data_IF_892952393734
#
_entry.id   IF_892952393734
#
_cell.length_a   1.000
_cell.length_b   1.000
_cell.length_c   1.000
_cell.angle_alpha   90.00
_cell.angle_beta   90.00
_cell.angle_gamma   90.00
#
_symmetry.space_group_name_H-M   'P 1'
#
loop_
_entity.id
_entity.type
_entity.pdbx_description
1 polymer ?
#
# COMPACT_ATOMS: atom_id res chain seq x y z
N UNK A 1 -33.45 -8.52 -65.29
CA UNK A 1 -31.99 -8.91 -64.54
C UNK A 1 -31.59 -7.69 -63.75
N UNK A 2 -32.06 -7.39 -62.49
CA UNK A 2 -31.73 -6.67 -61.23
C UNK A 2 -30.63 -6.55 -61.08
N UNK A 3 -30.75 -5.18 -61.08
CA UNK A 3 -29.19 -4.48 -60.11
C UNK A 3 -29.15 -4.92 -58.83
N UNK A 4 -28.96 -5.19 -58.19
CA UNK A 4 -28.76 -5.22 -56.44
C UNK A 4 -28.08 -4.18 -56.07
N UNK A 5 -28.46 -3.21 -55.40
CA UNK A 5 -27.91 -2.42 -54.74
C UNK A 5 -27.54 -2.64 -53.63
N UNK A 6 -26.43 -3.04 -53.35
CA UNK A 6 -25.20 -3.39 -52.25
C UNK A 6 -25.70 -2.44 -51.04
N UNK A 7 -26.53 -1.87 -49.93
CA UNK A 7 -26.14 -1.11 -49.38
C UNK A 7 -25.30 -1.45 -48.25
N UNK A 8 -24.23 -0.52 -48.49
CA UNK A 8 -23.00 -0.56 -47.58
C UNK A 8 -23.22 0.52 -46.31
N UNK A 9 -23.70 -0.23 -45.08
CA UNK A 9 -24.03 -0.19 -43.63
C UNK A 9 -23.38 -1.09 -42.81
N UNK A 10 -21.61 -0.63 -42.77
CA UNK A 10 -21.26 -1.18 -41.47
C UNK A 10 -19.82 -0.07 -41.08
N UNK A 11 -20.51 1.07 -40.93
CA UNK A 11 -19.67 1.98 -40.06
C UNK A 11 -19.53 1.58 -38.78
N UNK A 12 -18.67 0.87 -38.24
CA UNK A 12 -17.81 0.44 -36.99
C UNK A 12 -17.47 1.33 -36.65
N UNK A 13 -18.50 3.01 -36.11
CA UNK A 13 -18.05 3.59 -35.13
C UNK A 13 -18.07 3.37 -33.88
N UNK A 14 -16.47 3.33 -33.49
CA UNK A 14 -16.35 2.79 -31.92
C UNK A 14 -16.68 3.94 -31.14
N UNK A 15 -17.58 3.44 -30.62
CA UNK A 15 -18.43 4.29 -29.51
C UNK A 15 -16.69 4.88 -28.15
N UNK A 16 -15.87 5.92 -28.89
CA UNK A 16 -15.21 6.22 -27.84
C UNK A 16 -14.99 7.30 -27.20
N UNK A 17 -16.57 7.89 -27.33
CA UNK A 17 -16.94 9.60 -26.16
C UNK A 17 -17.99 9.35 -26.15
N UNK A 18 -18.36 9.07 -24.52
CA UNK A 18 -19.38 9.57 -24.06
C UNK A 18 -20.43 10.78 -23.80
N UNK A 19 -20.80 11.27 -25.15
CA UNK A 19 -21.22 12.91 -24.68
C UNK A 19 -21.98 13.26 -23.74
N UNK A 20 -23.23 12.35 -23.61
CA UNK A 20 -24.14 12.67 -22.50
C UNK A 20 -24.02 13.37 -21.17
N UNK A 21 -22.62 12.92 -20.70
CA UNK A 21 -21.97 12.94 -19.47
C UNK A 21 -21.84 14.63 -19.26
N UNK A 22 -21.31 15.22 -20.22
CA UNK A 22 -20.99 16.62 -20.12
C UNK A 22 -22.13 17.67 -20.25
N UNK A 23 -23.25 16.87 -20.31
CA UNK A 23 -24.94 17.71 -20.60
C UNK A 23 -25.25 17.36 -19.10
N UNK A 24 -24.99 16.67 -17.91
CA UNK A 24 -25.04 16.64 -16.53
C UNK A 24 -24.88 18.25 -16.23
N UNK A 25 -25.96 18.35 -15.08
CA UNK A 25 -25.61 19.76 -14.10
C UNK A 25 -24.43 19.25 -13.31
N UNK A 26 -23.12 20.35 -13.05
CA UNK A 26 -21.86 20.17 -12.71
C UNK A 26 -22.40 19.28 -10.80
N UNK A 27 -23.48 19.68 -10.48
CA UNK A 27 -23.56 18.98 -9.29
C UNK A 27 -23.32 17.73 -9.24
N UNK A 28 -24.17 17.01 -10.26
CA UNK A 28 -24.73 15.62 -10.80
C UNK A 28 -23.23 14.73 -11.35
N UNK A 29 -22.10 15.47 -12.26
CA UNK A 29 -21.22 15.48 -12.59
C UNK A 29 -19.90 15.08 -11.27
N UNK A 30 -20.46 15.90 -10.35
CA UNK A 30 -19.41 16.07 -9.18
C UNK A 30 -19.87 15.26 -8.21
N UNK A 31 -20.86 14.54 -7.80
CA UNK A 31 -21.17 13.14 -7.74
C UNK A 31 -20.97 12.42 -7.67
N UNK A 32 -20.94 12.08 -9.15
CA UNK A 32 -20.48 10.93 -10.21
C UNK A 32 -19.19 11.16 -9.68
N UNK A 33 -18.10 11.77 -10.07
CA UNK A 33 -16.55 11.44 -9.49
C UNK A 33 -16.80 11.21 -8.09
N UNK A 34 -17.36 12.09 -7.05
CA UNK A 34 -17.31 11.06 -5.66
C UNK A 34 -17.47 9.97 -5.74
N UNK A 35 -18.48 9.40 -6.16
CA UNK A 35 -18.95 7.58 -6.46
C UNK A 35 -18.02 6.72 -7.07
N UNK A 36 -17.35 7.49 -7.92
CA UNK A 36 -16.55 6.86 -8.55
C UNK A 36 -15.17 6.67 -8.01
N UNK A 37 -14.91 7.47 -6.93
CA UNK A 37 -13.60 7.32 -6.10
C UNK A 37 -13.55 5.81 -5.73
N UNK A 38 -12.09 5.32 -5.85
CA UNK A 38 -11.71 3.93 -6.32
C UNK A 38 -11.88 3.57 -4.22
N UNK A 39 -12.56 1.78 -4.09
CA UNK A 39 -12.30 1.69 -3.21
C UNK A 39 -10.73 1.51 -2.59
N UNK A 40 -10.88 1.24 -0.85
CA UNK A 40 -9.46 1.21 -0.24
C UNK A 40 -8.56 0.08 -1.51
N UNK A 41 -7.86 0.47 -1.59
CA UNK A 41 -6.51 -0.43 -2.30
C UNK A 41 -5.32 -1.10 -1.51
N UNK A 42 -5.40 -2.14 -2.01
CA UNK A 42 -3.40 -2.59 -1.36
C UNK A 42 -2.81 -2.28 -2.31
N UNK A 43 -1.97 -1.05 -1.91
CA UNK A 43 -0.92 -0.28 -2.44
C UNK A 43 1.01 -1.43 -2.53
N UNK A 44 0.76 -2.15 -2.96
CA UNK A 44 2.10 -2.73 -2.87
C UNK A 44 3.40 -1.79 -3.24
N UNK A 45 4.72 -1.59 -2.42
CA UNK A 45 5.77 -1.01 -2.58
C UNK A 45 7.08 -1.87 -3.32
N UNK A 46 7.55 -1.49 -4.10
CA UNK A 46 8.62 -2.47 -4.46
C UNK A 46 10.04 -1.94 -4.47
N UNK A 47 10.81 -2.78 -3.99
CA UNK A 47 12.37 -2.33 -4.21
C UNK A 47 12.68 -2.39 -5.04
N UNK A 48 14.28 -2.14 -5.33
CA UNK A 48 15.01 -1.91 -6.55
C UNK A 48 15.74 -3.51 -6.48
N UNK A 49 16.07 -3.98 -5.39
CA UNK A 49 16.62 -5.52 -5.16
C UNK A 49 15.82 -6.08 -4.60
N UNK A 50 14.64 -6.72 -5.36
CA UNK A 50 13.80 -7.60 -4.42
C UNK A 50 14.86 -9.01 -4.73
N UNK A 51 15.69 -8.70 -5.03
CA UNK A 51 16.43 -10.41 -5.50
C UNK A 51 17.91 -10.96 -4.62
N UNK A 52 17.80 -10.03 -3.29
CA UNK A 52 18.84 -10.18 -2.21
C UNK A 52 18.53 -10.82 -1.20
N UNK A 53 17.25 -11.24 -1.01
CA UNK A 53 16.22 -11.65 0.18
C UNK A 53 17.75 -12.88 0.59
N UNK A 54 18.74 -13.08 0.59
CA UNK A 54 19.85 -14.16 1.08
C UNK A 54 21.25 -13.19 0.92
N UNK A 55 21.33 -12.19 0.52
CA UNK A 55 23.04 -11.26 0.06
C UNK A 55 22.94 -9.88 1.33
N UNK A 56 24.10 -10.01 1.23
CA UNK A 56 24.06 -8.25 2.23
C UNK A 56 24.50 -7.71 1.52
N UNK A 57 23.28 -6.56 2.02
CA UNK A 57 23.09 -5.37 1.75
C UNK A 57 24.05 -4.46 1.11
N UNK A 58 24.01 -4.01 -0.23
CA UNK A 58 24.46 -3.23 -0.70
C UNK A 58 23.42 -2.11 -1.38
N UNK A 59 22.52 -1.63 -0.49
CA UNK A 59 21.49 -0.50 -0.65
C UNK A 59 22.62 0.65 -0.52
N UNK A 60 23.35 1.47 -0.96
CA UNK A 60 23.18 3.03 -1.12
C UNK A 60 22.53 3.94 -1.31
N UNK A 61 21.50 4.40 -0.86
CA UNK A 61 20.37 5.17 -0.99
C UNK A 61 19.35 4.48 -1.37
N UNK A 62 18.80 5.30 -2.28
CA UNK A 62 17.20 5.17 -2.49
C UNK A 62 16.64 3.68 -2.98
N UNK A 63 15.20 3.14 -2.11
CA UNK A 63 15.05 1.97 -2.08
C UNK A 63 13.71 1.52 -3.13
N UNK A 64 12.89 2.57 -3.19
CA UNK A 64 11.93 2.16 -3.47
C UNK A 64 11.97 2.40 -5.09
N UNK A 65 11.13 1.47 -6.21
CA UNK A 65 11.36 1.45 -7.29
C UNK A 65 10.49 2.06 -7.91
N UNK A 66 8.76 1.45 -7.20
CA UNK A 66 7.74 1.73 -7.97
C UNK A 66 6.71 1.21 -7.05
N UNK A 67 5.25 1.41 -7.42
CA UNK A 67 4.23 0.96 -6.50
C UNK A 67 3.25 0.50 -7.93
N UNK A 68 2.37 -0.26 -7.50
CA UNK A 68 1.40 -1.31 -7.92
C UNK A 68 0.32 -1.77 -7.26
N UNK A 69 -0.94 -2.06 -7.92
CA UNK A 69 -1.69 -2.68 -7.00
C UNK A 69 -1.83 -4.19 -7.28
N UNK A 70 -1.83 -5.14 -6.05
CA UNK A 70 -1.76 -6.25 -6.88
C UNK A 70 -3.75 -6.53 -6.99
N UNK A 71 -3.66 -7.19 -8.33
CA UNK A 71 -5.02 -7.49 -8.62
C UNK A 71 -5.17 -8.87 -9.75
N UNK A 72 -5.54 -9.55 -8.70
CA UNK A 72 -5.71 -11.22 -9.98
C UNK A 72 -4.27 -11.89 -10.15
N UNK A 73 -3.68 -11.55 -9.17
CA UNK A 73 -1.88 -12.11 -9.69
C UNK A 73 -1.49 -11.45 -10.41
N UNK A 74 -1.19 -10.14 -11.07
CA UNK A 74 -0.84 -9.33 -11.38
C UNK A 74 -0.38 -8.01 -11.44
N UNK A 75 0.64 -7.26 -11.41
CA UNK A 75 0.99 -6.10 -10.95
C UNK A 75 0.37 -5.05 -11.77
N UNK A 76 -0.52 -3.99 -11.27
CA UNK A 76 -0.84 -3.22 -12.19
C UNK A 76 -0.56 -1.80 -11.69
N UNK A 77 -0.84 -0.75 -12.48
CA UNK A 77 -0.80 1.19 -12.47
C UNK A 77 -0.96 1.07 -10.93
N UNK A 78 -0.29 1.64 -10.08
CA UNK A 78 -0.31 2.27 -8.91
C UNK A 78 -1.16 3.69 -8.67
N UNK A 79 -1.61 4.21 -9.99
CA UNK A 79 -1.91 5.56 -10.24
C UNK A 79 -3.92 5.67 -10.27
N UNK A 80 -4.33 5.81 -9.10
CA UNK A 80 -5.83 5.91 -9.67
C UNK A 80 -6.33 6.36 -10.45
N UNK A 81 -7.08 5.61 -11.32
CA UNK A 81 -7.76 5.65 -12.75
C UNK A 81 -8.45 7.17 -13.07
N UNK A 82 -9.13 7.32 -11.62
CA UNK A 82 -9.82 8.67 -11.46
C UNK A 82 -8.84 9.74 -11.96
N UNK A 83 -7.94 10.15 -11.19
CA UNK A 83 -6.83 10.87 -11.93
C UNK A 83 -5.92 10.79 -13.56
N UNK A 84 -6.64 10.07 -14.18
CA UNK A 84 -6.37 9.56 -15.32
C UNK A 84 -7.99 9.86 -16.42
N UNK A 85 -8.92 10.02 -15.85
CA UNK A 85 -10.26 10.42 -16.85
C UNK A 85 -10.43 11.61 -17.56
N UNK A 86 -10.41 12.88 -16.99
CA UNK A 86 -10.21 14.12 -16.90
C UNK A 86 -9.65 14.97 -16.05
N UNK A 87 -9.87 16.14 -17.18
CA UNK A 87 -9.69 17.17 -15.52
C UNK A 87 -10.51 17.21 -14.27
N UNK A 88 -11.44 17.48 -14.71
CA UNK A 88 -12.42 17.28 -13.26
C UNK A 88 -12.34 16.03 -12.22
N UNK A 89 -12.54 14.92 -13.09
CA UNK A 89 -12.31 13.80 -12.42
C UNK A 89 -11.02 13.73 -11.36
N UNK A 90 -9.57 14.56 -12.04
CA UNK A 90 -8.43 14.84 -11.83
C UNK A 90 -8.84 15.61 -10.53
N UNK A 91 -9.15 16.74 -10.40
CA UNK A 91 -9.38 17.17 -9.47
C UNK A 91 -10.51 16.89 -8.32
N UNK A 92 -11.14 16.26 -8.80
CA UNK A 92 -12.11 15.17 -7.57
C UNK A 92 -10.88 14.57 -7.31
N UNK A 93 -10.11 13.59 -7.63
CA UNK A 93 -9.44 12.83 -6.90
C UNK A 93 -7.90 13.15 -5.91
N UNK A 94 -7.40 14.40 -6.36
CA UNK A 94 -6.40 15.19 -5.53
C UNK A 94 -6.59 15.63 -4.50
N UNK A 95 -8.27 16.10 -4.59
CA UNK A 95 -8.73 15.95 -2.87
C UNK A 95 -8.44 14.89 -1.51
N UNK A 96 -7.76 13.93 -2.33
CA UNK A 96 -7.97 12.49 -1.66
C UNK A 96 -7.05 12.15 -2.05
N UNK A 97 -6.27 11.83 -3.02
CA UNK A 97 -4.77 11.17 -3.16
C UNK A 97 -3.62 12.42 -3.26
N UNK A 98 -2.62 12.12 -2.74
CA UNK A 98 -1.06 12.91 -2.90
C UNK A 98 -0.22 12.03 -3.20
N UNK A 99 0.36 12.80 -4.31
CA UNK A 99 1.60 12.13 -4.65
C UNK A 99 3.23 11.84 -3.11
N UNK A 100 3.43 10.80 -3.31
CA UNK A 100 3.85 10.17 -1.48
C UNK A 100 5.25 9.80 -1.90
N UNK A 101 6.08 9.00 -0.89
CA UNK A 101 6.97 8.61 -0.93
C UNK A 101 8.30 9.69 -1.49
N UNK A 102 7.82 10.75 -1.55
CA UNK A 102 9.23 11.60 -1.74
C UNK A 102 10.53 11.83 -0.91
N UNK A 103 11.31 12.53 -1.24
CA UNK A 103 12.24 12.49 -0.36
C UNK A 103 13.22 13.85 -0.90
N UNK A 104 13.92 14.50 -0.08
CA UNK A 104 14.72 15.95 -0.38
C UNK A 104 15.45 15.79 -1.81
N UNK A 105 15.89 14.31 -2.40
CA UNK A 105 16.25 14.44 -3.56
C UNK A 105 15.75 13.55 -4.75
N UNK A 106 14.13 13.29 -4.15
CA UNK A 106 13.62 12.64 -5.12
C UNK A 106 11.96 12.90 -5.01
N UNK A 107 11.23 13.09 -6.32
CA UNK A 107 9.93 12.96 -6.34
C UNK A 107 9.03 11.70 -6.03
N UNK A 108 8.07 12.13 -5.44
CA UNK A 108 7.01 10.97 -5.36
C UNK A 108 6.73 9.90 -6.20
N UNK A 109 6.71 8.72 -5.66
CA UNK A 109 6.69 7.36 -6.21
C UNK A 109 5.04 7.01 -6.74
N UNK A 110 3.98 7.25 -5.63
CA UNK A 110 2.91 6.73 -5.78
C UNK A 110 2.06 7.78 -5.59
N UNK A 111 1.06 7.50 -6.10
CA UNK A 111 -0.54 8.34 -5.47
C UNK A 111 -1.03 7.62 -4.78
N UNK A 112 -1.30 8.14 -3.20
CA UNK A 112 -1.61 7.87 -2.04
C UNK A 112 -2.71 8.04 -1.44
N UNK A 113 -3.98 7.38 -0.81
CA UNK A 113 -4.90 8.31 -0.15
C UNK A 113 -4.41 7.44 1.71
N UNK A 114 -3.92 7.85 2.38
CA UNK A 114 -3.39 7.89 3.62
C UNK A 114 -4.24 7.15 4.09
N UNK A 115 -5.73 7.61 4.41
CA UNK A 115 -6.60 7.27 5.45
C UNK A 115 -7.34 6.09 5.27
N UNK A 116 -7.59 5.75 3.76
CA UNK A 116 -7.38 4.55 3.03
C UNK A 116 -6.98 3.33 2.57
N UNK A 117 -6.18 3.71 1.79
CA UNK A 117 -5.13 2.97 1.06
C UNK A 117 -4.54 2.24 2.61
N UNK A 118 -3.84 0.45 2.33
CA UNK A 118 -2.77 0.15 2.87
C UNK A 118 -1.60 0.11 1.95
N UNK A 119 -0.64 0.36 2.51
CA UNK A 119 0.84 0.42 2.11
C UNK A 119 1.31 -0.89 2.87
N UNK A 120 1.44 -1.90 1.22
CA UNK A 120 2.32 -3.04 1.33
C UNK A 120 3.57 -3.08 1.09
N UNK A 121 4.27 -3.44 2.05
CA UNK A 121 5.96 -3.70 1.68
C UNK A 121 6.07 -5.46 1.66
N UNK A 122 4.85 -6.04 1.38
CA UNK A 122 5.21 -7.59 1.64
C UNK A 122 6.35 -8.36 0.69
N UNK A 123 6.39 -7.56 -0.48
CA UNK A 123 6.93 -7.36 -1.44
C UNK A 123 8.51 -6.93 -1.66
N UNK A 124 8.75 -5.89 -0.91
CA UNK A 124 9.93 -4.86 -1.00
C UNK A 124 10.81 -5.71 -0.02
N UNK A 125 10.33 -6.28 0.32
CA UNK A 125 11.79 -7.59 1.20
C UNK A 125 11.96 -6.62 2.70
N UNK A 126 12.09 -7.57 3.76
CA UNK A 126 12.43 -7.54 4.99
C UNK A 126 12.98 -6.44 5.27
N UNK A 127 13.48 -5.37 5.27
CA UNK A 127 14.53 -4.46 5.75
C UNK A 127 13.48 -2.91 5.41
N UNK A 128 12.36 -3.07 4.75
CA UNK A 128 11.91 -2.07 4.32
C UNK A 128 11.34 -0.73 5.13
N UNK A 129 10.89 -1.48 6.07
CA UNK A 129 10.25 -0.74 7.23
C UNK A 129 11.06 0.45 7.81
N UNK A 130 12.30 -0.69 7.96
CA UNK A 130 13.53 0.29 8.60
C UNK A 130 14.23 1.80 8.03
N UNK A 131 14.06 1.21 6.52
CA UNK A 131 14.43 2.01 5.36
C UNK A 131 13.39 2.78 5.37
N UNK A 132 11.55 2.88 5.29
CA UNK A 132 11.09 3.83 5.48
C UNK A 132 11.53 5.27 6.37
N UNK A 133 11.40 4.62 7.17
CA UNK A 133 12.18 5.44 8.45
C UNK A 133 13.31 6.11 8.75
N UNK A 134 13.96 6.20 7.32
CA UNK A 134 15.47 6.72 7.31
C UNK A 134 16.51 5.78 7.92
N UNK A 135 16.49 4.99 9.18
CA UNK A 135 17.21 4.19 9.65
C UNK A 135 18.69 4.82 9.33
N UNK A 136 19.52 4.38 8.89
CA UNK A 136 20.67 4.68 8.20
C UNK A 136 21.02 5.67 6.86
N UNK A 137 19.58 6.47 6.45
CA UNK A 137 19.60 7.20 4.99
C UNK A 137 18.63 8.02 5.23
N UNK A 138 18.05 8.82 4.75
CA UNK A 138 16.71 9.23 4.42
C UNK A 138 15.89 8.70 4.17
N UNK A 139 14.97 8.73 5.15
CA UNK A 139 13.69 8.27 5.12
C UNK A 139 12.48 9.08 4.23
N UNK A 140 11.14 8.17 3.78
CA UNK A 140 10.22 8.97 3.17
C UNK A 140 9.68 9.87 4.69
N UNK A 141 9.63 11.11 3.35
CA UNK A 141 8.96 12.68 4.22
C UNK A 141 7.72 12.36 4.65
N UNK A 142 6.84 10.72 4.64
CA UNK A 142 5.28 10.77 4.58
C UNK A 142 5.16 9.74 5.98
N UNK A 143 6.27 9.54 6.73
CA UNK A 143 6.24 8.14 7.31
C UNK A 143 4.90 8.80 8.68
N UNK A 144 4.64 10.08 9.18
CA UNK A 144 3.88 10.41 10.15
C UNK A 144 2.37 10.28 9.42
N UNK A 145 1.86 10.00 7.87
CA UNK A 145 0.44 9.67 7.45
C UNK A 145 0.13 8.56 7.31
N UNK A 146 0.96 7.76 6.96
CA UNK A 146 0.70 6.17 6.76
C UNK A 146 -0.34 5.83 8.33
N UNK A 147 -1.37 5.20 7.54
CA UNK A 147 -2.40 4.76 8.67
C UNK A 147 -2.44 3.29 8.61
N UNK A 148 -2.18 2.65 7.55
CA UNK A 148 -2.36 1.34 7.73
C UNK A 148 -1.12 0.60 6.65
N UNK A 149 -0.38 0.16 7.43
CA UNK A 149 0.42 -0.43 6.90
C UNK A 149 0.39 -2.29 7.41
N UNK A 150 1.04 -2.95 6.15
CA UNK A 150 1.69 -4.43 5.97
C UNK A 150 2.86 -4.55 5.39
N UNK A 151 3.72 -5.43 6.23
CA UNK A 151 4.99 -6.10 5.67
C UNK A 151 5.28 -7.15 6.17
N UNK A 152 6.08 -8.02 6.01
CA UNK A 152 6.77 -9.23 5.99
C UNK A 152 7.87 -9.47 7.16
N UNK A 153 7.49 -10.26 8.48
CA UNK A 153 8.98 -10.19 9.18
C UNK A 153 9.38 -11.26 8.91
N UNK A 154 11.17 -10.73 8.61
CA UNK A 154 11.79 -11.74 8.70
C UNK A 154 13.07 -11.74 9.67
N UNK A 155 13.43 -13.32 10.14
CA UNK A 155 13.26 -13.69 11.90
C UNK A 155 14.89 -13.56 12.28
N UNK A 156 15.81 -13.73 11.18
CA UNK A 156 17.21 -13.49 11.26
C UNK A 156 17.55 -12.18 11.05
N UNK A 157 16.48 -10.90 11.60
CA UNK A 157 16.08 -9.39 11.69
C UNK A 157 15.88 -9.46 12.90
N UNK A 158 14.36 -10.08 13.08
CA UNK A 158 13.76 -9.67 14.77
C UNK A 158 13.11 -11.29 15.46
N UNK A 159 13.38 -11.19 16.41
CA UNK A 159 12.52 -12.26 17.22
C UNK A 159 11.61 -11.99 17.98
N UNK A 160 11.12 -12.47 18.51
CA UNK A 160 9.84 -12.03 19.93
C UNK A 160 10.41 -10.92 20.68
N UNK A 161 11.20 -11.38 20.98
CA UNK A 161 11.89 -10.26 22.03
C UNK A 161 12.57 -9.21 21.87
N UNK A 162 13.29 -9.42 20.54
CA UNK A 162 13.84 -8.20 19.91
C UNK A 162 13.44 -7.30 18.47
N UNK A 163 11.87 -7.12 18.52
CA UNK A 163 11.26 -6.65 17.35
C UNK A 163 11.45 -5.48 16.85
N UNK A 164 11.08 -4.76 16.14
CA UNK A 164 11.10 -3.58 15.16
C UNK A 164 10.03 -2.61 15.76
N UNK A 165 10.14 -2.96 16.91
CA UNK A 165 9.00 -1.52 17.85
C UNK A 165 9.03 -0.31 17.48
N UNK A 166 10.56 -0.18 17.79
CA UNK A 166 11.41 0.97 17.58
C UNK A 166 11.35 2.08 16.21
N UNK A 167 11.06 0.64 15.07
CA UNK A 167 10.51 1.60 14.21
C UNK A 167 8.72 1.74 13.63
N UNK A 168 8.35 0.66 14.32
CA UNK A 168 6.71 0.59 14.01
C UNK A 168 6.56 2.10 14.76
N UNK A 169 7.24 2.56 15.70
CA UNK A 169 6.30 4.17 17.25
C UNK A 169 6.99 4.90 16.14
N UNK A 170 8.28 5.46 14.63
CA UNK A 170 7.93 6.36 13.89
C UNK A 170 6.96 6.29 12.71
N UNK A 171 5.78 5.60 12.84
CA UNK A 171 4.77 5.90 12.15
C UNK A 171 3.46 6.07 13.34
N UNK A 172 3.71 7.69 13.88
CA UNK A 172 3.02 8.10 14.72
C UNK A 172 1.15 8.43 14.21
N UNK A 173 1.03 8.23 13.55
CA UNK A 173 -0.21 8.15 12.44
C UNK A 173 -0.69 6.44 12.28
N UNK A 174 0.47 5.26 12.76
CA UNK A 174 -0.44 4.13 12.69
C UNK A 174 -1.62 3.96 13.08
N UNK A 175 -2.78 3.32 12.47
CA UNK A 175 -3.81 3.34 13.36
C UNK A 175 -3.88 1.01 13.02
N UNK A 176 -3.60 0.84 12.29
CA UNK A 176 -3.28 -0.79 11.70
C UNK A 176 -1.60 -0.86 11.37
N UNK A 177 -1.53 -2.11 12.19
CA UNK A 177 -0.58 -2.88 11.47
C UNK A 177 -0.54 -4.45 10.87
N UNK A 178 -0.11 -4.95 9.83
CA UNK A 178 -0.86 -6.20 10.12
C UNK A 178 0.85 -7.18 9.27
N UNK A 179 1.03 -8.22 10.24
CA UNK A 179 2.26 -8.30 9.77
C UNK A 179 2.29 -10.19 9.27
N UNK A 180 2.70 -10.14 8.40
CA UNK A 180 3.10 -11.69 7.82
C UNK A 180 4.39 -12.63 7.93
N UNK A 181 4.10 -13.94 8.85
CA UNK A 181 5.28 -14.64 9.16
C UNK A 181 5.25 -15.93 8.47
N UNK A 182 5.96 -15.77 7.97
CA UNK A 182 6.29 -17.15 7.24
C UNK A 182 6.72 -17.93 8.38
N UNK A 183 6.20 -19.28 8.05
CA UNK A 183 5.97 -20.59 8.85
C UNK A 183 6.87 -21.33 9.77
N UNK A 184 8.54 -20.69 9.29
CA UNK A 184 9.41 -21.90 9.94
C UNK A 184 10.01 -21.06 11.48
N UNK A 185 9.39 -19.32 11.62
CA UNK A 185 9.75 -18.93 12.68
C UNK A 185 8.95 -18.19 13.68
N UNK A 186 7.99 -17.80 13.81
CA UNK A 186 7.19 -17.36 14.58
C UNK A 186 6.26 -18.42 14.70
N UNK A 187 5.96 -19.63 15.82
CA UNK A 187 4.85 -20.49 16.11
C UNK A 187 3.79 -19.43 17.03
N UNK A 188 2.55 -20.07 16.94
CA UNK A 188 1.44 -19.50 17.81
C UNK A 188 1.85 -19.77 19.37
N UNK A 189 2.89 -20.49 19.59
CA UNK A 189 3.47 -20.49 20.96
C UNK A 189 4.16 -19.29 21.12
N UNK A 190 4.99 -18.52 20.57
CA UNK A 190 5.68 -17.15 20.46
C UNK A 190 5.06 -16.21 20.41
N UNK A 191 3.40 -16.16 20.20
CA UNK A 191 2.30 -15.05 20.17
C UNK A 191 2.46 -14.51 21.94
N UNK A 192 2.33 -15.00 22.81
CA UNK A 192 2.72 -14.95 24.18
C UNK A 192 3.59 -14.01 24.57
N UNK A 193 4.95 -14.23 24.14
CA UNK A 193 6.24 -13.65 24.42
C UNK A 193 6.43 -12.41 23.20
N UNK A 194 5.55 -12.29 22.02
CA UNK A 194 5.62 -11.14 20.97
C UNK A 194 4.50 -10.34 21.96
N UNK A 195 3.39 -10.25 22.64
CA UNK A 195 2.77 -9.43 23.16
C UNK A 195 3.41 -9.00 24.81
N UNK A 196 4.16 -9.69 25.06
CA UNK A 196 4.44 -9.39 26.36
C UNK A 196 5.86 -8.41 25.93
N UNK A 197 6.92 -8.51 25.16
CA UNK A 197 7.28 -7.89 24.71
C UNK A 197 6.57 -6.20 24.19
N UNK A 198 5.73 -6.81 23.38
CA UNK A 198 5.19 -4.84 22.91
C UNK A 198 4.53 -4.31 24.14
N UNK A 199 3.56 -5.04 25.45
CA UNK A 199 3.31 -4.47 26.42
C UNK A 199 4.62 -4.05 27.24
N UNK A 200 5.76 -4.33 27.39
CA UNK A 200 7.38 -3.88 28.12
C UNK A 200 7.24 -2.60 26.88
N UNK A 201 7.46 -2.70 25.68
CA UNK A 201 7.63 -1.65 25.17
C UNK A 201 6.70 -0.71 25.21
N UNK A 202 5.33 -0.62 25.20
CA UNK A 202 4.32 0.38 25.31
C UNK A 202 4.17 0.89 26.87
N UNK A 203 4.75 0.13 27.74
CA UNK A 203 4.65 0.75 28.91
C UNK A 203 6.18 1.83 29.05
N UNK A 204 6.93 1.13 28.33
CA UNK A 204 8.29 2.33 28.37
C UNK A 204 8.03 3.56 27.21
N UNK A 205 7.07 3.40 26.67
CA UNK A 205 6.64 4.70 25.29
C UNK A 205 5.18 5.21 25.77
N UNK A 206 5.23 5.90 26.42
CA UNK A 206 3.32 6.53 26.66
C UNK A 206 3.09 7.28 26.47
N UNK A 207 3.74 8.28 25.19
CA UNK A 207 3.18 8.55 24.06
C UNK A 207 3.08 8.10 23.09
N UNK A 208 3.25 6.57 22.90
CA UNK A 208 3.05 6.25 21.56
C UNK A 208 1.33 5.62 21.47
N UNK A 209 1.15 5.94 20.43
CA UNK A 209 -0.49 5.47 19.85
C UNK A 209 -0.42 4.13 19.43
N UNK A 210 -0.48 3.11 20.51
CA UNK A 210 -1.07 1.97 20.11
C UNK A 210 -1.96 1.60 18.61
N UNK A 211 -1.10 0.71 17.65
CA UNK A 211 -2.03 0.18 16.45
C UNK A 211 -2.84 -1.02 16.98
N UNK A 212 -4.09 -1.17 16.03
CA UNK A 212 -4.89 -2.54 15.97
C UNK A 212 -3.93 -3.24 15.28
N UNK A 213 -3.40 -4.20 16.12
CA UNK A 213 -1.95 -5.22 15.23
C UNK A 213 -2.36 -6.69 14.90
N UNK A 214 -2.38 -6.75 13.67
CA UNK A 214 -2.68 -8.57 13.10
C UNK A 214 -1.66 -9.07 12.55
N UNK A 215 -1.55 -10.58 12.65
CA UNK A 215 -0.20 -11.29 12.63
C UNK A 215 -1.25 -12.48 11.60
N UNK A 216 -0.70 -12.51 10.61
CA UNK A 216 -1.15 -13.65 9.70
C UNK A 216 -0.50 -14.75 9.60
N UNK A 217 -1.12 -15.59 9.87
CA UNK A 217 -0.55 -17.51 10.10
C UNK A 217 -0.78 -18.31 9.26
N UNK A 218 0.13 -18.57 7.87
CA UNK A 218 -0.36 -19.73 6.85
C UNK A 218 0.65 -21.03 7.97
N UNK A 219 -0.06 -21.52 8.26
CA UNK A 219 0.36 -22.98 8.69
C UNK A 219 -0.17 -23.94 8.50
N UNK A 220 0.32 -25.01 7.86
CA UNK A 220 -0.54 -26.45 7.20
C UNK A 220 -1.76 -26.31 6.81
N UNK A 221 -1.76 -25.25 5.92
CA UNK A 221 -3.72 -24.88 4.95
C UNK A 221 -4.00 -24.40 6.00
N UNK A 222 -4.22 -24.04 7.49
CA UNK A 222 -4.95 -23.12 8.10
C UNK A 222 -4.21 -21.60 8.02
N UNK A 223 -5.06 -20.75 7.48
CA UNK A 223 -4.61 -19.46 6.90
C UNK A 223 -5.55 -18.83 8.16
N UNK A 224 -4.95 -17.65 8.93
CA UNK A 224 -5.90 -17.02 9.71
C UNK A 224 -5.15 -15.19 10.30
N UNK A 225 -5.65 -14.94 10.29
CA UNK A 225 -5.53 -13.57 11.26
C UNK A 225 -5.69 -13.88 12.80
N UNK A 226 -4.58 -13.70 13.57
CA UNK A 226 -4.74 -13.28 15.38
C UNK A 226 -4.65 -11.41 15.37
N UNK A 227 -5.32 -11.22 16.09
CA UNK A 227 -5.15 -9.85 17.01
C UNK A 227 -4.37 -10.07 17.83
N UNK A 228 -3.46 -9.12 18.14
CA UNK A 228 -2.04 -9.14 19.09
C UNK A 228 -3.14 -7.37 20.07
N UNK A 229 -3.73 -8.62 20.92
CA UNK A 229 -4.43 -7.19 21.83
C UNK A 229 -3.76 -7.26 22.89
N UNK A 230 -3.49 -5.70 23.96
CA UNK A 230 -3.09 -5.21 24.96
C UNK A 230 -4.08 -5.59 25.96
#
# INVERSE_FOLDING_TARGET
MERMLQSSDSSSEQLTTFSCFAELPTELRLKIWHFYMPAPRDLCIKSKNYQSITGRFSFRGWFIDSASLITGGGDTSAIPTILHVNSEAREVGLTRYELAFSSYHRAGTAYVDFERDNIDLTRAGSNCVFMLVGGRFEGIDDVEKVRNLEFTVQPHFWDSNDFCWNEVMQFSGLRRLSLRIYESFIDESEIPNLRNGLEDFARRNTEWKLPDIRIWFDKLGMKKWVALEL
#
